data_IF_343287858163
#
_entry.id   IF_343287858163
#
_cell.length_a   1.000
_cell.length_b   1.000
_cell.length_c   1.000
_cell.angle_alpha   90.00
_cell.angle_beta   90.00
_cell.angle_gamma   90.00
#
_symmetry.space_group_name_H-M   'P 1'
#
loop_
_entity.id
_entity.type
_entity.pdbx_description
1 polymer ?
#
# COMPACT_ATOMS: atom_id res chain seq x y z
N UNK A 1 24.17 1.16 -21.90
CA UNK A 1 24.38 1.17 -19.97
C UNK A 1 25.60 0.50 -19.87
N UNK A 2 26.61 1.07 -19.19
CA UNK A 2 27.95 -0.29 -18.59
C UNK A 2 26.85 -0.17 -17.56
N UNK A 3 27.31 -1.57 -16.80
CA UNK A 3 26.79 -2.39 -16.03
C UNK A 3 25.03 -2.32 -15.75
N UNK A 4 24.43 -2.28 -16.83
CA UNK A 4 22.91 -2.48 -16.93
C UNK A 4 22.51 -4.32 -17.05
N UNK A 5 21.97 -4.73 -16.19
CA UNK A 5 21.47 -6.60 -16.13
C UNK A 5 20.03 -6.45 -16.78
N UNK A 6 19.01 -5.15 -16.69
CA UNK A 6 17.88 -5.62 -16.84
C UNK A 6 17.10 -4.21 -16.72
N UNK A 7 16.20 -4.27 -17.92
CA UNK A 7 15.23 -3.19 -17.91
C UNK A 7 13.32 -3.94 -17.40
N UNK A 8 12.67 -3.75 -16.88
CA UNK A 8 11.53 -3.85 -16.58
C UNK A 8 10.70 -2.42 -16.35
N UNK A 9 9.30 -2.95 -17.46
CA UNK A 9 8.25 -2.27 -17.28
C UNK A 9 7.45 -2.77 -16.02
N UNK A 10 7.31 -1.34 -15.15
CA UNK A 10 6.36 -1.71 -14.01
C UNK A 10 5.21 -0.66 -14.57
N UNK A 11 4.00 -0.75 -12.91
CA UNK A 11 2.97 0.02 -12.89
C UNK A 11 1.52 0.02 -13.76
N UNK A 12 1.09 1.07 -14.36
CA UNK A 12 -0.35 1.34 -15.17
C UNK A 12 0.00 0.86 -16.32
N UNK A 13 0.56 0.85 -16.72
CA UNK A 13 1.21 0.46 -18.29
C UNK A 13 1.35 -1.19 -18.70
N UNK A 14 2.05 -1.43 -17.68
CA UNK A 14 2.76 -3.13 -17.51
C UNK A 14 1.01 -3.65 -17.14
N UNK A 15 -0.07 -3.16 -16.10
CA UNK A 15 -1.17 -3.92 -16.00
C UNK A 15 -2.17 -3.65 -17.18
N UNK A 16 -1.91 -2.58 -18.07
CA UNK A 16 -2.59 -2.18 -19.07
C UNK A 16 -4.01 -1.60 -18.78
N UNK A 17 -3.77 -0.73 -17.56
CA UNK A 17 -4.63 0.38 -16.80
C UNK A 17 -4.05 1.38 -17.06
N UNK A 18 -3.60 1.90 -17.96
CA UNK A 18 -2.72 3.43 -17.83
C UNK A 18 -4.23 4.00 -18.49
N UNK A 19 -3.77 5.74 -18.39
CA UNK A 19 -5.13 6.60 -19.25
C UNK A 19 -4.07 6.89 -20.08
N UNK A 20 -4.56 8.31 -20.44
CA UNK A 20 -4.11 8.87 -21.81
C UNK A 20 -2.45 9.22 -21.61
N UNK A 21 -2.67 10.13 -20.41
CA UNK A 21 -1.29 10.82 -19.83
C UNK A 21 -0.90 9.94 -18.76
N UNK A 22 -1.13 8.54 -18.22
CA UNK A 22 -0.36 8.23 -17.57
C UNK A 22 1.36 7.98 -18.14
N UNK A 23 1.98 8.14 -16.43
CA UNK A 23 3.78 8.08 -16.86
C UNK A 23 3.91 6.78 -17.20
N UNK A 24 5.02 6.51 -17.93
CA UNK A 24 5.65 5.07 -17.97
C UNK A 24 6.82 4.53 -16.74
N UNK A 25 6.16 3.66 -15.64
CA UNK A 25 7.08 3.43 -14.69
C UNK A 25 8.11 2.24 -15.72
N UNK A 26 9.70 2.51 -15.35
CA UNK A 26 10.29 1.58 -15.72
C UNK A 26 11.81 1.80 -14.16
N UNK A 27 11.69 0.18 -14.36
CA UNK A 27 12.60 -0.10 -13.25
C UNK A 27 14.08 -0.81 -14.09
N UNK A 28 15.10 -0.28 -13.71
CA UNK A 28 16.31 -0.42 -14.82
C UNK A 28 16.94 -1.21 -13.77
N UNK A 29 17.62 -2.30 -13.54
CA UNK A 29 18.56 -3.29 -12.77
C UNK A 29 20.47 -2.86 -13.16
N UNK A 30 21.12 -2.44 -12.49
CA UNK A 30 22.34 -2.48 -12.38
C UNK A 30 22.97 -3.17 -11.58
N UNK A 31 24.30 -2.95 -11.77
CA UNK A 31 25.43 -3.80 -11.23
C UNK A 31 25.47 -2.79 -9.76
N UNK A 32 25.92 -3.17 -8.89
CA UNK A 32 26.13 -3.03 -7.62
C UNK A 32 27.24 -1.38 -7.61
N UNK A 33 28.36 -1.55 -8.48
CA UNK A 33 29.16 -0.84 -8.70
C UNK A 33 28.47 0.68 -9.01
N UNK A 34 27.63 0.25 -10.46
CA UNK A 34 27.10 1.38 -10.83
C UNK A 34 25.46 1.92 -10.25
N UNK A 35 25.17 1.46 -9.38
CA UNK A 35 24.33 1.85 -8.31
C UNK A 35 24.62 2.32 -7.13
N UNK A 36 26.12 2.20 -6.90
CA UNK A 36 27.06 3.14 -6.19
C UNK A 36 27.00 4.25 -6.76
N UNK A 37 27.29 4.73 -7.38
CA UNK A 37 27.98 5.72 -8.78
C UNK A 37 26.65 6.46 -8.70
N UNK A 38 25.53 5.80 -9.08
CA UNK A 38 24.20 6.80 -9.17
C UNK A 38 23.56 7.42 -8.19
N UNK A 39 23.67 7.10 -7.17
CA UNK A 39 24.00 6.79 -5.85
C UNK A 39 24.32 8.19 -5.31
N UNK A 40 25.40 8.26 -5.27
CA UNK A 40 26.88 9.21 -5.29
C UNK A 40 26.03 10.47 -6.09
N UNK A 41 25.79 10.23 -7.13
CA UNK A 41 25.13 11.61 -7.71
C UNK A 41 23.58 11.76 -7.68
N UNK A 42 22.77 11.57 -6.92
CA UNK A 42 21.75 11.55 -6.56
C UNK A 42 21.04 11.42 -7.24
N UNK A 43 21.01 10.30 -8.36
CA UNK A 43 20.41 9.62 -9.51
C UNK A 43 19.92 8.72 -9.42
N UNK A 44 19.54 7.72 -8.69
CA UNK A 44 18.92 7.02 -8.44
C UNK A 44 17.16 6.72 -8.77
N UNK A 45 16.58 7.45 -9.32
CA UNK A 45 15.53 8.25 -9.83
C UNK A 45 15.78 9.34 -10.88
N UNK A 46 15.20 9.55 -11.96
CA UNK A 46 14.87 9.98 -12.68
C UNK A 46 13.51 10.14 -14.16
N UNK A 47 13.19 11.75 -14.29
CA UNK A 47 12.03 11.76 -15.20
C UNK A 47 12.56 11.94 -16.34
N UNK A 48 12.43 11.38 -17.55
CA UNK A 48 12.59 11.64 -19.02
C UNK A 48 11.56 11.52 -20.09
N UNK A 49 11.72 12.92 -20.04
CA UNK A 49 10.57 13.79 -21.20
C UNK A 49 10.39 12.93 -22.56
N UNK A 50 11.87 12.96 -23.21
CA UNK A 50 12.43 12.93 -24.07
C UNK A 50 11.90 11.64 -24.50
N UNK A 51 11.84 11.27 -25.90
CA UNK A 51 10.85 9.93 -26.94
C UNK A 51 9.59 9.90 -26.22
N UNK A 52 8.92 10.24 -25.39
CA UNK A 52 7.71 10.19 -25.10
C UNK A 52 7.18 10.77 -26.11
N UNK A 53 5.89 9.70 -27.08
CA UNK A 53 5.12 9.99 -28.09
C UNK A 53 3.81 10.70 -27.92
N UNK A 54 3.28 10.74 -26.74
CA UNK A 54 1.96 11.23 -26.05
C UNK A 54 2.10 12.40 -25.18
N UNK A 55 0.98 13.35 -25.57
CA UNK A 55 1.28 14.55 -24.55
C UNK A 55 1.29 13.98 -23.17
N UNK A 56 1.93 15.06 -22.28
CA UNK A 56 1.86 14.45 -21.03
C UNK A 56 2.82 12.94 -20.60
N UNK A 57 2.79 12.68 -21.46
CA UNK A 57 3.83 11.43 -21.29
C UNK A 57 5.24 11.92 -21.03
N UNK A 58 5.94 10.55 -19.87
CA UNK A 58 7.44 10.67 -19.25
C UNK A 58 7.20 9.55 -19.03
N UNK A 59 8.75 8.83 -19.04
CA UNK A 59 9.61 7.73 -18.54
C UNK A 59 10.20 8.31 -16.99
N UNK A 60 9.38 7.26 -16.01
CA UNK A 60 9.29 7.63 -14.38
C UNK A 60 10.85 6.34 -14.07
N UNK A 61 11.53 6.56 -13.98
CA UNK A 61 12.85 5.97 -14.51
C UNK A 61 13.46 5.22 -12.66
N UNK A 62 13.21 3.91 -12.61
CA UNK A 62 14.01 3.71 -10.70
C UNK A 62 15.45 2.54 -11.00
N UNK A 63 16.38 3.27 -10.47
CA UNK A 63 17.31 2.31 -10.96
C UNK A 63 17.61 1.18 -9.29
N UNK A 64 17.81 0.16 -9.25
CA UNK A 64 17.64 -0.93 -8.49
C UNK A 64 19.26 -2.03 -8.77
N UNK A 65 19.37 -2.86 -7.84
CA UNK A 65 20.11 -4.00 -8.21
C UNK A 65 19.26 -5.39 -7.96
N UNK A 66 20.07 -6.13 -7.94
CA UNK A 66 19.44 -7.65 -8.34
C UNK A 66 19.10 -7.40 -6.71
N UNK A 67 19.79 -8.04 -5.80
CA UNK A 67 19.40 -7.70 -4.40
C UNK A 67 18.64 -7.10 -3.85
N UNK A 68 18.35 -6.25 -4.00
CA UNK A 68 17.18 -5.03 -3.74
C UNK A 68 15.65 -5.73 -4.47
N UNK A 69 15.46 -6.49 -5.38
CA UNK A 69 14.60 -7.16 -5.73
C UNK A 69 14.58 -8.39 -5.15
N UNK A 70 15.60 -9.13 -4.80
CA UNK A 70 15.65 -10.37 -3.81
C UNK A 70 14.76 -10.18 -2.73
N UNK A 71 15.70 -8.85 -2.12
CA UNK A 71 15.02 -8.51 -1.17
C UNK A 71 13.92 -7.99 -0.91
N UNK A 72 13.38 -7.17 -2.30
CA UNK A 72 11.80 -7.06 -2.28
C UNK A 72 11.03 -8.37 -2.35
N UNK A 73 11.31 -9.54 -2.88
CA UNK A 73 10.78 -10.77 -2.65
C UNK A 73 10.45 -11.24 -1.55
N UNK A 74 11.15 -10.86 -0.63
CA UNK A 74 10.92 -11.63 0.67
C UNK A 74 10.40 -10.54 1.39
N UNK A 75 10.57 -9.23 1.67
CA UNK A 75 9.66 -8.36 2.51
C UNK A 75 9.40 -7.07 2.54
N UNK A 76 9.01 -6.91 0.74
CA UNK A 76 8.36 -5.67 0.47
C UNK A 76 7.01 -5.15 0.90
N UNK A 77 7.00 -3.97 0.87
CA UNK A 77 6.16 -3.19 1.68
C UNK A 77 4.71 -3.74 0.09
N UNK A 78 3.50 -3.44 0.47
CA UNK A 78 2.50 -4.18 -0.68
C UNK A 78 2.12 -3.08 -1.74
N UNK A 79 2.92 -1.55 -1.41
CA UNK A 79 3.13 -0.46 -2.71
C UNK A 79 3.90 -0.67 -3.62
N UNK A 80 5.06 -1.16 -3.22
CA UNK A 80 6.13 -2.19 -3.58
C UNK A 80 5.88 -3.23 -4.75
N UNK A 81 5.01 -4.27 -3.79
CA UNK A 81 4.69 -5.39 -4.47
C UNK A 81 3.77 -4.69 -5.52
N UNK A 82 2.45 -4.29 -5.36
CA UNK A 82 2.02 -3.93 -6.20
C UNK A 82 2.68 -3.05 -7.74
N UNK A 83 3.99 -2.35 -7.56
CA UNK A 83 4.39 -1.84 -8.59
C UNK A 83 4.85 -2.94 -9.59
N UNK A 84 5.09 -4.53 -9.28
CA UNK A 84 5.69 -5.19 -10.07
C UNK A 84 4.33 -6.16 -10.61
N UNK A 85 3.04 -6.05 -10.26
CA UNK A 85 1.83 -7.04 -10.51
C UNK A 85 2.20 -6.50 -12.21
N UNK A 86 1.78 -7.37 -13.03
CA UNK A 86 2.08 -7.87 -14.38
C UNK A 86 3.12 -7.02 -15.08
N UNK A 87 4.47 -6.87 -13.73
CA UNK A 87 5.57 -6.09 -14.55
C UNK A 87 5.98 -6.98 -15.79
N UNK A 88 7.00 -6.68 -16.64
CA UNK A 88 7.02 -7.19 -18.10
C UNK A 88 8.60 -6.74 -17.97
N UNK A 89 9.57 -7.78 -18.13
CA UNK A 89 10.88 -8.12 -18.38
C UNK A 89 11.10 -7.70 -19.81
N UNK A 90 12.09 -6.45 -20.25
CA UNK A 90 11.66 -5.40 -21.76
C UNK A 90 13.33 -6.53 -21.93
N UNK A 91 13.76 -6.32 -21.22
CA UNK A 91 15.52 -6.74 -21.22
C UNK A 91 16.19 -7.73 -20.10
N UNK A 92 16.83 -8.60 -20.32
CA UNK A 92 17.42 -8.96 -19.33
C UNK A 92 18.89 -10.17 -19.66
N UNK A 93 19.65 -9.43 -19.20
CA UNK A 93 21.27 -10.57 -19.63
C UNK A 93 21.08 -11.61 -18.28
N UNK A 94 20.40 -11.72 -17.31
CA UNK A 94 19.94 -12.51 -16.18
C UNK A 94 18.73 -13.33 -16.16
N UNK A 95 18.57 -14.74 -16.05
CA UNK A 95 17.39 -15.24 -16.14
C UNK A 95 16.88 -15.53 -14.85
N UNK A 96 17.64 -15.02 -14.00
CA UNK A 96 16.52 -15.62 -13.00
C UNK A 96 15.79 -14.22 -12.56
N UNK A 97 15.96 -12.83 -13.06
CA UNK A 97 15.18 -11.63 -12.97
C UNK A 97 14.10 -11.50 -13.39
N UNK A 98 13.35 -12.35 -14.05
CA UNK A 98 11.23 -13.30 -14.63
C UNK A 98 11.28 -13.27 -13.38
N UNK A 99 11.68 -14.52 -12.73
CA UNK A 99 10.72 -15.78 -11.27
C UNK A 99 11.25 -14.37 -10.05
N UNK A 100 12.07 -13.64 -10.14
CA UNK A 100 12.51 -12.71 -8.91
C UNK A 100 11.11 -11.88 -9.26
N UNK A 101 10.93 -10.54 -10.00
CA UNK A 101 9.84 -9.90 -10.05
C UNK A 101 8.27 -10.54 -10.12
N UNK A 102 8.41 -11.72 -10.36
CA UNK A 102 6.61 -12.57 -10.23
C UNK A 102 6.55 -13.17 -9.12
N UNK A 103 8.14 -13.27 -8.02
CA UNK A 103 7.78 -13.39 -6.69
C UNK A 103 7.42 -12.23 -5.63
N UNK A 104 7.82 -10.75 -6.54
CA UNK A 104 7.59 -10.04 -5.89
C UNK A 104 5.75 -9.77 -5.68
N UNK A 105 5.28 -9.64 -6.89
CA UNK A 105 4.07 -9.26 -7.39
C UNK A 105 3.03 -10.39 -6.48
N UNK A 106 3.44 -10.97 -5.76
CA UNK A 106 2.84 -12.19 -4.43
C UNK A 106 1.99 -11.12 -3.47
N UNK A 107 1.00 -11.79 -2.71
CA UNK A 107 0.07 -11.06 -1.68
C UNK A 107 1.24 -11.76 -0.94
N UNK A 108 1.62 -10.76 0.37
CA UNK A 108 2.51 -11.43 1.11
C UNK A 108 1.48 -12.13 2.65
N UNK A 109 1.29 -13.41 2.20
CA UNK A 109 0.02 -14.45 3.08
C UNK A 109 0.78 -14.55 4.70
N UNK A 110 1.73 -14.56 4.81
CA UNK A 110 2.52 -14.90 5.51
C UNK A 110 2.43 -13.45 6.95
N UNK A 111 2.23 -12.65 6.17
CA UNK A 111 1.80 -11.39 7.43
C UNK A 111 0.55 -11.03 7.24
N UNK A 112 -0.64 -11.83 6.50
CA UNK A 112 -1.75 -11.24 6.77
C UNK A 112 -2.40 -10.90 8.21
N UNK A 113 -2.34 -12.04 9.11
CA UNK A 113 -2.96 -11.68 10.12
C UNK A 113 -2.04 -10.86 11.26
N UNK A 114 -0.84 -10.59 11.10
CA UNK A 114 -0.33 -9.31 11.61
C UNK A 114 -0.96 -7.55 11.38
N UNK A 115 -1.14 -8.08 9.82
CA UNK A 115 -2.51 -7.10 9.35
C UNK A 115 -3.22 -6.73 9.55
N UNK A 116 -3.82 -7.56 9.59
CA UNK A 116 -5.61 -8.07 10.22
C UNK A 116 -5.51 -7.51 11.85
N UNK A 117 -4.43 -7.64 12.31
CA UNK A 117 -4.38 -7.39 13.67
C UNK A 117 -3.84 -5.69 14.14
N UNK A 118 -3.02 -5.56 13.16
CA UNK A 118 -2.63 -3.98 13.20
C UNK A 118 -3.52 -3.08 12.97
N UNK A 119 -4.57 -3.36 11.76
CA UNK A 119 -5.23 -2.31 11.13
C UNK A 119 -6.80 -2.48 11.84
N UNK A 120 -6.50 -3.49 12.65
CA UNK A 120 -8.13 -3.52 13.35
C UNK A 120 -7.79 -3.17 14.62
N UNK A 121 -6.82 -3.37 15.58
CA UNK A 121 -6.60 -2.70 16.37
C UNK A 121 -6.22 -1.06 16.27
N UNK A 122 -6.19 -0.08 15.31
CA UNK A 122 -6.31 0.72 15.13
C UNK A 122 -7.68 1.19 14.77
N UNK A 123 -8.47 0.47 13.88
CA UNK A 123 -10.13 0.83 14.13
C UNK A 123 -10.49 0.74 15.47
N UNK A 124 -10.26 -0.32 16.22
CA UNK A 124 -10.47 -0.06 17.90
C UNK A 124 -10.43 1.40 18.31
N UNK A 125 -9.21 1.49 18.68
CA UNK A 125 -8.71 1.89 19.45
C UNK A 125 -9.14 4.31 18.96
N UNK A 126 -9.54 4.10 17.83
CA UNK A 126 -9.93 5.31 16.63
C UNK A 126 -11.50 4.93 17.34
N UNK A 127 -12.29 4.60 17.30
CA UNK A 127 -13.72 4.19 17.89
C UNK A 127 -13.54 4.35 19.08
N UNK A 128 -13.27 3.54 19.51
CA UNK A 128 -13.64 3.24 21.16
C UNK A 128 -12.58 4.55 21.75
N UNK A 129 -11.89 5.07 21.68
CA UNK A 129 -11.30 6.12 22.86
C UNK A 129 -11.21 7.65 21.88
N UNK A 130 -10.87 7.55 20.85
CA UNK A 130 -10.54 8.73 20.39
C UNK A 130 -11.50 9.81 19.92
N UNK A 131 -12.57 8.48 19.33
CA UNK A 131 -14.12 9.33 18.85
C UNK A 131 -15.18 9.94 20.28
N UNK A 132 -14.72 9.52 21.16
CA UNK A 132 -15.38 9.87 22.35
C UNK A 132 -14.59 10.90 22.98
N UNK A 133 -13.53 11.04 22.72
CA UNK A 133 -12.84 12.33 23.69
C UNK A 133 -12.33 13.55 23.42
N UNK A 134 -12.81 12.69 21.59
CA UNK A 134 -12.26 14.29 21.02
C UNK A 134 -13.02 15.85 21.07
N UNK A 135 -12.62 16.95 21.20
CA UNK A 135 -13.49 18.21 20.71
C UNK A 135 -13.97 18.28 19.79
N UNK A 136 -15.21 19.13 19.46
CA UNK A 136 -15.54 19.29 18.58
C UNK A 136 -15.07 20.62 17.10
N UNK A 137 -14.35 21.20 18.20
CA UNK A 137 -13.92 22.68 17.92
C UNK A 137 -12.17 21.66 16.96
N UNK A 138 -11.59 20.73 17.56
CA UNK A 138 -10.49 20.12 17.02
C UNK A 138 -10.75 19.66 16.08
N UNK A 139 -10.82 20.32 14.79
CA UNK A 139 -10.87 19.71 13.46
C UNK A 139 -10.14 18.78 12.66
N UNK A 140 -8.45 19.35 13.22
CA UNK A 140 -7.51 18.04 12.69
C UNK A 140 -7.50 17.29 13.40
N UNK A 141 -7.79 16.89 14.18
CA UNK A 141 -8.44 15.57 15.20
C UNK A 141 -9.41 14.45 14.68
N UNK A 142 -10.41 15.31 14.20
CA UNK A 142 -11.66 14.82 14.16
C UNK A 142 -11.12 14.00 12.18
N UNK A 143 -10.57 14.91 11.78
CA UNK A 143 -10.23 14.66 10.25
C UNK A 143 -9.34 13.13 10.25
N UNK A 144 -8.64 13.52 11.16
CA UNK A 144 -7.51 12.43 11.39
C UNK A 144 -7.96 11.55 12.04
N UNK A 145 -8.74 11.02 13.06
CA UNK A 145 -9.78 10.00 13.17
C UNK A 145 -10.66 9.38 11.59
N UNK A 146 -11.30 10.23 11.34
CA UNK A 146 -12.05 9.82 10.66
C UNK A 146 -11.14 8.99 9.44
N UNK A 147 -10.18 9.38 8.95
CA UNK A 147 -9.29 8.57 8.09
C UNK A 147 -8.30 7.79 8.48
N UNK A 148 -8.19 7.22 9.64
CA UNK A 148 -7.28 6.28 10.32
C UNK A 148 -8.94 5.16 10.39
N UNK A 149 -10.02 5.36 10.44
CA UNK A 149 -11.20 4.39 10.70
C UNK A 149 -11.21 4.02 9.57
N UNK A 150 -11.62 4.95 8.29
CA UNK A 150 -11.82 4.52 6.74
C UNK A 150 -10.69 3.89 6.45
N UNK A 151 -9.49 4.33 6.42
CA UNK A 151 -8.39 3.85 5.98
C UNK A 151 -7.73 2.32 6.63
N UNK A 152 -8.21 2.02 7.98
CA UNK A 152 -8.63 0.66 8.54
C UNK A 152 -9.51 -0.36 7.86
N UNK A 153 -10.29 0.28 7.85
CA UNK A 153 -11.74 -0.88 7.10
C UNK A 153 -11.60 -1.07 5.91
N UNK A 154 -10.90 -0.06 4.98
CA UNK A 154 -10.78 -0.23 3.57
C UNK A 154 -9.29 -1.30 3.63
N UNK A 155 -7.84 -1.19 4.84
CA UNK A 155 -6.93 -2.18 4.05
C UNK A 155 -7.35 -3.49 4.96
N UNK A 156 -8.51 -3.52 5.97
CA UNK A 156 -9.22 -5.10 6.63
C UNK A 156 -9.89 -5.58 4.99
N UNK A 157 -10.99 -4.96 4.33
CA UNK A 157 -11.12 -5.35 3.07
C UNK A 157 -10.27 -5.74 2.36
N UNK A 158 -9.39 -5.00 1.79
CA UNK A 158 -7.91 -5.87 0.97
C UNK A 158 -7.19 -6.64 1.35
N UNK A 159 -7.02 -7.09 2.95
CA UNK A 159 -6.50 -8.22 3.98
C UNK A 159 -7.37 -9.41 3.49
N UNK A 160 -8.84 -9.38 3.80
CA UNK A 160 -9.34 -10.26 3.53
C UNK A 160 -9.67 -10.69 2.21
N UNK A 161 -9.59 -10.06 0.79
CA UNK A 161 -9.83 -10.04 -0.58
C UNK A 161 -8.26 -11.02 -0.67
N UNK A 162 -7.00 -11.05 0.23
CA UNK A 162 -5.96 -11.02 -0.42
C UNK A 162 -5.31 -9.84 -1.60
N UNK A 163 -5.88 -8.80 -1.50
CA UNK A 163 -5.32 -7.52 -2.26
C UNK A 163 -4.33 -6.62 -2.30
N UNK A 164 -3.59 -6.61 -2.79
CA UNK A 164 -1.84 -5.77 -2.24
C UNK A 164 -3.16 -4.40 -2.25
N UNK A 165 -2.20 -3.63 -0.99
CA UNK A 165 -2.27 -1.78 -1.45
C UNK A 165 -1.74 -1.34 -1.80
N UNK A 166 -2.17 -0.64 -3.16
CA UNK A 166 -1.67 0.06 -4.50
C UNK A 166 -0.92 1.21 -3.71
N UNK A 167 -1.77 2.11 -3.13
CA UNK A 167 -1.10 3.64 -2.73
C UNK A 167 -3.26 4.36 -2.08
N UNK A 168 -2.98 4.99 -1.57
CA UNK A 168 -3.88 6.00 -0.82
C UNK A 168 -4.72 6.27 -2.27
N UNK A 169 -4.03 7.04 -3.51
CA UNK A 169 -4.64 7.63 -4.77
C UNK A 169 -5.35 6.12 -4.94
N UNK A 170 -5.46 4.90 -5.24
CA UNK A 170 -6.32 4.02 -5.63
C UNK A 170 -6.92 3.22 -4.67
N UNK A 171 -6.96 3.18 -3.60
CA UNK A 171 -7.43 2.61 -2.16
C UNK A 171 -8.72 2.21 -2.65
N UNK A 172 -9.94 3.31 -2.98
CA UNK A 172 -11.48 3.34 -2.79
C UNK A 172 -11.91 2.67 -3.89
N UNK A 173 -10.75 3.14 -5.56
CA UNK A 173 -11.18 2.14 -6.66
C UNK A 173 -10.74 0.56 -6.34
N UNK A 174 -9.65 0.40 -5.53
CA UNK A 174 -8.89 -1.15 -5.44
C UNK A 174 -10.26 -1.94 -4.19
N UNK A 175 -10.49 -1.28 -3.32
CA UNK A 175 -11.47 -1.92 -2.61
C UNK A 175 -13.04 -1.65 -3.07
N UNK A 176 -13.54 -1.00 -3.60
CA UNK A 176 -14.22 -0.86 -4.88
C UNK A 176 -14.65 -2.40 -5.92
N UNK A 177 -13.26 -2.81 -6.56
CA UNK A 177 -13.46 -3.85 -7.08
C UNK A 177 -13.16 -5.20 -6.08
N UNK A 178 -13.44 -5.33 -4.83
CA UNK A 178 -12.97 -6.31 -3.96
C UNK A 178 -14.31 -7.18 -3.98
N UNK A 179 -14.25 -8.83 -4.09
CA UNK A 179 -15.32 -8.91 -4.30
C UNK A 179 -16.55 -9.42 -2.74
N UNK A 180 -15.49 -9.39 -2.24
CA UNK A 180 -15.73 -9.58 -0.48
C UNK A 180 -15.72 -8.25 0.11
N UNK A 181 -16.54 -7.37 0.40
CA UNK A 181 -17.24 -6.10 0.84
C UNK A 181 -18.71 -5.78 1.10
N UNK A 182 -18.53 -4.90 2.06
CA UNK A 182 -20.46 -4.72 1.93
C UNK A 182 -20.47 -3.51 0.64
N UNK A 183 -21.92 -3.63 0.16
CA UNK A 183 -21.73 -3.05 -1.31
C UNK A 183 -21.79 -1.67 -1.25
N UNK A 184 -22.52 -1.25 -0.01
CA UNK A 184 -22.19 0.56 -0.09
C UNK A 184 -21.32 1.38 1.24
N UNK A 185 -20.28 -0.22 1.10
CA UNK A 185 -19.05 0.54 2.60
C UNK A 185 -18.74 2.17 1.66
N UNK A 186 -18.02 2.07 0.63
CA UNK A 186 -17.21 3.62 0.29
C UNK A 186 -17.90 4.57 0.58
N UNK A 187 -19.57 4.66 -0.26
CA UNK A 187 -20.71 5.54 0.06
C UNK A 187 -20.63 5.95 1.81
N UNK A 188 -20.74 5.13 2.67
CA UNK A 188 -20.55 5.10 3.82
C UNK A 188 -19.19 5.60 4.69
N UNK A 189 -18.20 5.09 3.85
CA UNK A 189 -17.01 5.75 4.73
C UNK A 189 -16.84 7.27 4.18
N UNK A 190 -17.14 7.42 2.61
CA UNK A 190 -17.17 8.96 1.98
C UNK A 190 -18.52 9.86 3.19
N UNK A 191 -19.26 9.61 3.46
CA UNK A 191 -20.48 10.18 4.49
C UNK A 191 -19.93 9.93 5.68
N UNK A 192 -19.41 9.41 6.24
CA UNK A 192 -18.33 9.58 7.46
C UNK A 192 -17.20 10.60 7.49
N UNK A 193 -16.36 10.67 6.00
CA UNK A 193 -15.72 11.62 5.94
C UNK A 193 -16.43 13.19 5.69
N UNK A 194 -17.41 12.74 5.49
CA UNK A 194 -17.67 14.23 5.29
C UNK A 194 -18.57 14.89 6.67
N UNK A 195 -19.32 13.79 7.58
CA UNK A 195 -20.04 14.50 8.60
C UNK A 195 -19.26 13.42 9.64
N UNK A 196 -18.10 13.96 10.43
CA UNK A 196 -17.77 13.12 11.52
C UNK A 196 -18.54 13.33 12.38
N UNK A 197 -19.28 12.00 12.90
CA UNK A 197 -20.46 11.82 13.90
C UNK A 197 -19.69 10.32 14.63
N UNK A 198 -20.42 10.45 15.73
CA UNK A 198 -20.48 8.99 16.14
C UNK A 198 -21.67 7.88 15.18
N UNK A 199 -22.64 8.68 15.19
CA UNK A 199 -23.61 8.09 14.21
C UNK A 199 -23.34 7.27 12.87
N UNK A 200 -22.41 8.38 12.16
CA UNK A 200 -21.61 7.76 10.86
C UNK A 200 -20.40 6.59 11.01
N UNK A 201 -19.77 7.14 12.28
CA UNK A 201 -18.89 5.88 12.67
C UNK A 201 -19.08 4.91 12.72
N UNK A 202 -19.74 4.79 13.89
CA UNK A 202 -20.86 3.15 13.99
C UNK A 202 -21.21 2.67 13.21
N UNK A 203 -22.13 3.22 12.08
CA UNK A 203 -23.21 2.78 11.06
C UNK A 203 -21.73 2.28 10.02
N UNK A 204 -20.94 2.90 9.67
CA UNK A 204 -19.57 2.62 8.94
C UNK A 204 -19.17 0.94 9.23
N UNK A 205 -18.57 1.27 10.82
CA UNK A 205 -17.83 -0.14 11.23
C UNK A 205 -19.08 -0.78 11.57
N UNK A 206 -20.20 -0.88 11.82
CA UNK A 206 -21.09 -1.91 11.87
C UNK A 206 -21.41 -2.66 10.61
N UNK A 207 -21.49 -1.73 9.43
CA UNK A 207 -21.70 -2.39 8.61
C UNK A 207 -20.25 -3.81 7.93
N UNK A 208 -19.57 -3.05 8.13
CA UNK A 208 -18.57 -4.03 7.69
C UNK A 208 -17.87 -5.15 8.81
N UNK A 209 -18.31 -4.91 9.93
CA UNK A 209 -18.08 -5.90 10.97
C UNK A 209 -19.81 -7.10 10.64
N UNK A 210 -20.72 -6.40 10.23
CA UNK A 210 -21.29 -7.71 10.41
C UNK A 210 -21.14 -8.60 8.55
N UNK A 211 -20.04 -7.89 8.03
CA UNK A 211 -20.43 -8.78 6.85
C UNK A 211 -18.92 -9.10 6.31
N UNK A 212 -17.88 -8.48 7.20
CA UNK A 212 -16.57 -9.46 7.07
C UNK A 212 -16.53 -11.05 7.60
N UNK A 213 -15.91 -11.71 6.80
CA UNK A 213 -15.48 -13.17 6.86
C UNK A 213 -13.94 -12.98 7.43
N UNK A 214 -13.08 -12.07 8.25
CA UNK A 214 -12.27 -11.81 9.26
C UNK A 214 -12.85 -12.78 10.36
N UNK A 215 -11.83 -13.27 11.52
CA UNK A 215 -11.82 -13.51 12.61
C UNK A 215 -11.15 -12.49 13.18
N UNK A 216 -11.78 -11.88 14.33
CA UNK A 216 -11.65 -10.67 14.51
C UNK A 216 -11.93 -10.57 16.03
N UNK A 217 -10.69 -10.29 16.87
CA UNK A 217 -10.78 -10.53 18.45
C UNK A 217 -11.79 -9.33 19.03
N UNK A 218 -12.53 -9.62 19.70
CA UNK A 218 -13.45 -8.93 20.79
C UNK A 218 -13.11 -8.44 21.93
N UNK A 219 -11.98 -9.24 22.31
CA UNK A 219 -11.21 -8.32 23.54
C UNK A 219 -10.63 -7.30 23.68
N UNK A 220 -11.09 -6.25 23.65
CA UNK A 220 -9.91 -5.06 23.34
C UNK A 220 -9.03 -4.91 24.26
N UNK A 221 -8.73 -5.37 25.41
CA UNK A 221 -7.00 -5.63 25.93
C UNK A 221 -6.24 -6.09 24.96
N UNK A 222 -6.58 -7.14 23.79
CA UNK A 222 -5.54 -7.47 22.99
C UNK A 222 -5.55 -6.24 21.97
N UNK A 223 -6.44 -5.69 21.36
CA UNK A 223 -6.40 -4.33 20.42
C UNK A 223 -5.90 -3.31 21.22
N UNK A 224 -5.94 -2.78 22.19
CA UNK A 224 -4.86 -1.96 22.87
C UNK A 224 -3.42 -2.35 22.86
N UNK A 225 -3.47 -3.91 23.81
CA UNK A 225 -1.45 -4.13 23.30
C UNK A 225 -1.32 -4.32 21.89
N UNK A 226 -1.94 -4.23 21.02
CA UNK A 226 -1.88 -4.71 19.27
C UNK A 226 -1.41 -2.94 18.96
N UNK A 227 -2.39 -2.04 19.52
CA UNK A 227 -1.61 -0.49 19.17
C UNK A 227 -0.83 -0.23 19.38
N UNK A 228 -0.39 -0.60 21.55
CA UNK A 228 0.95 0.02 21.57
C UNK A 228 2.13 -0.62 20.89
N UNK A 229 1.77 -1.83 20.66
CA UNK A 229 2.98 -2.55 19.53
C UNK A 229 3.19 -2.23 18.33
N UNK A 230 2.28 -2.28 17.90
CA UNK A 230 2.15 -1.32 16.09
C UNK A 230 2.33 -0.03 16.14
N UNK A 231 1.82 0.81 16.68
CA UNK A 231 1.54 2.21 16.79
C UNK A 231 2.38 3.03 17.51
N UNK A 232 3.22 2.39 19.20
CA UNK A 232 3.53 3.48 19.77
C UNK A 232 5.08 3.14 20.10
N UNK A 233 5.15 1.65 19.98
CA UNK A 233 6.05 0.58 20.13
C UNK A 233 6.92 0.93 19.50
N UNK A 234 7.15 0.58 17.78
CA UNK A 234 7.29 0.41 16.51
C UNK A 234 8.53 0.77 16.55
N UNK A 235 9.12 1.52 16.82
CA UNK A 235 10.55 2.10 17.14
C UNK A 235 11.76 1.36 17.49
N UNK A 236 11.34 0.00 18.36
CA UNK A 236 11.54 -0.62 19.38
C UNK A 236 11.86 -2.38 18.41
N UNK A 237 11.47 -2.47 17.02
CA UNK A 237 11.59 -2.93 16.22
C UNK A 237 12.37 -3.30 14.87
N UNK A 238 12.92 -4.11 14.28
CA UNK A 238 13.78 -3.73 13.02
C UNK A 238 13.09 -3.26 11.87
N UNK A 239 11.48 -3.92 12.20
CA UNK A 239 10.63 -3.68 10.36
C UNK A 239 10.21 -2.66 11.13
N UNK A 240 9.86 -2.10 9.38
CA UNK A 240 8.56 -0.67 9.67
C UNK A 240 7.23 -1.35 10.18
N UNK A 241 6.50 -0.62 10.85
CA UNK A 241 5.27 -1.80 11.01
C UNK A 241 4.38 -1.03 9.85
N UNK A 242 3.42 -2.23 8.92
CA UNK A 242 2.27 -2.04 8.23
C UNK A 242 1.51 -0.45 8.53
N UNK A 243 1.18 0.22 8.84
CA UNK A 243 0.67 2.08 8.64
C UNK A 243 1.31 2.86 8.29
N UNK A 244 3.08 2.11 7.84
CA UNK A 244 3.87 3.28 7.41
C UNK A 244 4.08 2.81 5.87
N UNK A 245 2.92 1.84 5.11
CA UNK A 245 3.41 1.30 4.27
C UNK A 245 2.84 2.75 3.06
N UNK A 246 2.05 3.67 3.36
CA UNK A 246 1.38 4.74 2.57
C UNK A 246 0.90 4.42 1.40
#
# INVERSE_FOLDING_TARGET
MEGLIAIILGGSVARGNAREDSDIDAFVVVTEDKYRELKNHCRLAEVIYDHCTYAGGYFDVKYKTKAMLEDAAERASEPTRNAYVKAQVLYSTDDEIADIIERIAYYPILCQSQKINCFYANLRLNQDYFMDCVEPENHYMRAHIAHEIVYSVYRLILAENKVLFPSNRRLEETVRACPRRPENIIELGNAFLADVSKENCDKFIDVFLENTALVLTKNNHINYSDYIRYYEEWWRYEEAPFPNEW
#
